data_IF_752724443485
#
_entry.id   IF_752724443485
#
_cell.length_a   1.000
_cell.length_b   1.000
_cell.length_c   1.000
_cell.angle_alpha   90.00
_cell.angle_beta   90.00
_cell.angle_gamma   90.00
#
_symmetry.space_group_name_H-M   'P 1'
#
loop_
_entity.id
_entity.type
_entity.pdbx_description
1 polymer ?
#
# COMPACT_ATOMS: atom_id res chain seq x y z
N UNK A 1 19.43 -15.79 -24.94
CA UNK A 1 18.32 -15.85 -25.53
C UNK A 1 18.39 -16.35 -26.61
N UNK A 2 16.93 -17.02 -27.34
CA UNK A 2 17.37 -18.06 -28.40
C UNK A 2 17.00 -17.14 -29.64
N UNK A 3 17.09 -17.65 -30.85
CA UNK A 3 16.71 -16.51 -32.34
C UNK A 3 15.55 -16.27 -32.20
N UNK A 4 14.26 -16.78 -31.41
CA UNK A 4 12.92 -16.83 -31.92
C UNK A 4 12.58 -16.00 -30.24
N UNK A 5 13.19 -15.35 -29.58
CA UNK A 5 13.11 -14.91 -27.73
C UNK A 5 12.69 -13.21 -28.58
N UNK A 6 11.45 -12.72 -28.27
CA UNK A 6 11.18 -11.02 -28.71
C UNK A 6 11.53 -10.99 -27.27
N UNK A 7 12.16 -9.63 -27.31
CA UNK A 7 12.21 -8.21 -26.38
C UNK A 7 11.64 -7.12 -26.89
N UNK A 8 10.29 -6.62 -25.69
CA UNK A 8 9.62 -5.14 -26.20
C UNK A 8 10.35 -4.50 -24.82
N UNK A 9 10.39 -3.63 -24.98
CA UNK A 9 10.17 -1.99 -23.99
C UNK A 9 8.71 -1.97 -24.10
N UNK A 10 7.99 -2.06 -22.45
CA UNK A 10 6.25 -1.67 -22.58
C UNK A 10 6.13 -0.57 -22.17
N UNK A 11 7.04 -0.21 -20.84
CA UNK A 11 6.83 1.20 -20.40
C UNK A 11 8.39 1.61 -19.73
N UNK A 12 8.40 2.86 -19.84
CA UNK A 12 9.67 3.51 -18.84
C UNK A 12 10.73 2.33 -18.49
N UNK A 13 11.00 1.93 -17.42
CA UNK A 13 11.99 0.16 -17.05
C UNK A 13 11.76 -0.51 -16.91
N UNK A 14 10.46 -0.54 -17.66
CA UNK A 14 9.95 -2.34 -18.26
C UNK A 14 9.89 -3.19 -19.43
N UNK A 15 10.55 -4.01 -19.47
CA UNK A 15 10.57 -5.27 -21.14
C UNK A 15 9.53 -6.16 -20.45
N UNK A 16 9.29 -6.62 -21.27
CA UNK A 16 8.55 -7.80 -21.92
C UNK A 16 9.61 -8.71 -22.80
N UNK A 17 9.25 -9.95 -22.08
CA UNK A 17 10.20 -11.04 -22.87
C UNK A 17 9.16 -12.48 -23.45
N UNK A 18 8.95 -11.95 -24.60
CA UNK A 18 7.70 -13.72 -25.16
C UNK A 18 9.47 -14.57 -25.77
N UNK A 19 9.32 -16.16 -25.45
CA UNK A 19 10.15 -16.66 -25.18
C UNK A 19 9.27 -18.03 -25.36
N UNK A 20 8.93 -18.35 -26.70
CA UNK A 20 8.61 -19.49 -26.89
C UNK A 20 8.88 -21.12 -26.77
N UNK A 21 8.29 -22.08 -26.66
CA UNK A 21 8.47 -23.42 -26.13
C UNK A 21 9.36 -23.20 -24.36
N UNK A 22 9.36 -22.20 -23.88
CA UNK A 22 9.87 -22.33 -22.45
C UNK A 22 8.78 -23.07 -21.94
N UNK A 23 9.10 -24.01 -20.66
CA UNK A 23 8.31 -24.60 -20.23
C UNK A 23 8.57 -23.83 -18.26
N UNK A 24 7.74 -24.16 -17.45
CA UNK A 24 8.04 -23.38 -15.97
C UNK A 24 9.53 -23.19 -15.50
N UNK A 25 10.17 -24.46 -15.52
CA UNK A 25 11.54 -24.83 -14.64
C UNK A 25 12.28 -23.95 -15.62
N UNK A 26 12.02 -23.78 -17.17
CA UNK A 26 12.91 -23.25 -17.90
C UNK A 26 13.12 -21.79 -18.32
N UNK A 27 11.98 -21.21 -17.52
CA UNK A 27 11.32 -19.51 -17.53
C UNK A 27 12.03 -18.99 -15.91
N UNK A 28 11.88 -20.35 -15.04
CA UNK A 28 12.49 -19.55 -13.95
C UNK A 28 13.98 -19.72 -13.58
N UNK A 29 14.99 -20.52 -14.68
CA UNK A 29 16.25 -20.15 -14.94
C UNK A 29 16.65 -19.32 -15.98
N UNK A 30 15.73 -18.71 -16.39
CA UNK A 30 16.05 -17.42 -17.70
C UNK A 30 15.81 -16.39 -17.24
N UNK A 31 14.92 -16.35 -15.47
CA UNK A 31 15.02 -15.14 -14.99
C UNK A 31 15.79 -14.96 -14.03
N UNK A 32 16.08 -15.90 -13.75
CA UNK A 32 17.54 -15.96 -12.59
C UNK A 32 18.73 -15.63 -13.33
N UNK A 33 19.42 -16.17 -14.73
CA UNK A 33 20.20 -16.00 -15.48
C UNK A 33 19.89 -14.19 -15.71
N UNK A 34 18.79 -13.60 -16.01
CA UNK A 34 18.89 -12.09 -16.34
C UNK A 34 19.47 -11.42 -15.27
N UNK A 35 18.72 -11.79 -14.49
CA UNK A 35 18.77 -10.85 -12.65
C UNK A 35 20.35 -11.36 -12.51
N UNK A 36 21.01 -12.01 -12.60
CA UNK A 36 22.05 -12.39 -12.58
C UNK A 36 23.24 -11.60 -13.25
N UNK A 37 22.67 -11.45 -14.53
CA UNK A 37 23.66 -10.92 -15.83
C UNK A 37 23.37 -9.35 -15.82
N UNK A 38 22.27 -8.80 -14.96
CA UNK A 38 22.00 -7.37 -14.49
C UNK A 38 22.94 -7.05 -13.41
N UNK A 39 23.27 -7.58 -12.29
CA UNK A 39 24.26 -7.48 -11.40
C UNK A 39 25.17 -7.45 -11.58
N UNK A 40 25.96 -8.21 -12.35
CA UNK A 40 27.18 -8.33 -12.99
C UNK A 40 27.78 -6.92 -13.59
N UNK A 41 26.75 -6.02 -14.02
CA UNK A 41 26.77 -4.93 -14.93
C UNK A 41 27.37 -3.92 -14.41
N UNK A 42 28.45 -3.76 -13.89
CA UNK A 42 29.86 -3.00 -13.10
C UNK A 42 29.50 -1.34 -13.47
N UNK A 43 29.03 -1.03 -14.37
CA UNK A 43 28.90 0.15 -15.67
C UNK A 43 28.15 1.20 -14.46
N UNK A 44 26.94 0.78 -13.57
CA UNK A 44 25.89 1.51 -12.63
C UNK A 44 26.74 2.17 -11.88
N UNK A 45 26.38 3.36 -11.34
CA UNK A 45 26.90 3.89 -9.67
C UNK A 45 26.13 3.40 -8.75
N UNK A 46 25.33 2.41 -8.74
CA UNK A 46 24.47 1.96 -7.52
C UNK A 46 24.09 0.59 -8.26
N UNK A 47 23.96 -0.48 -7.06
CA UNK A 47 23.67 -1.64 -7.90
C UNK A 47 22.11 -2.09 -8.43
N UNK A 48 21.71 -2.32 -9.65
CA UNK A 48 20.38 -2.53 -10.31
C UNK A 48 20.04 -3.69 -9.78
N UNK A 49 19.19 -3.52 -9.35
CA UNK A 49 18.01 -5.09 -9.05
C UNK A 49 16.56 -4.54 -10.01
N UNK A 50 16.35 -6.02 -10.52
CA UNK A 50 15.30 -6.22 -11.46
C UNK A 50 14.49 -7.20 -10.57
N UNK A 51 12.92 -7.03 -10.91
CA UNK A 51 12.15 -8.27 -10.02
C UNK A 51 11.24 -8.54 -11.73
N UNK A 52 11.39 -9.91 -11.74
CA UNK A 52 10.79 -10.46 -13.10
C UNK A 52 9.90 -11.50 -12.48
N UNK A 53 8.56 -11.23 -13.29
CA UNK A 53 7.11 -12.07 -13.18
C UNK A 53 7.38 -12.90 -14.45
N UNK A 54 6.74 -13.97 -14.58
CA UNK A 54 6.44 -15.14 -16.08
C UNK A 54 4.81 -16.03 -15.44
N UNK A 55 4.52 -15.50 -16.94
CA UNK A 55 3.31 -16.52 -17.26
C UNK A 55 3.46 -17.68 -17.98
N UNK A 56 2.30 -18.64 -18.18
CA UNK A 56 2.87 -19.61 -19.41
C UNK A 56 1.55 -19.79 -19.77
N UNK A 57 1.67 -19.65 -21.25
CA UNK A 57 0.16 -20.33 -22.21
C UNK A 57 0.54 -21.87 -22.20
N UNK A 58 -0.79 -22.54 -22.08
CA UNK A 58 -2.19 -22.16 -22.18
C UNK A 58 -2.34 -22.29 -20.79
N UNK A 59 -1.57 -22.42 -19.61
CA UNK A 59 -1.78 -22.73 -18.00
C UNK A 59 -2.31 -21.45 -17.71
N UNK A 60 -1.73 -20.79 -17.79
CA UNK A 60 -1.93 -19.21 -17.01
C UNK A 60 -2.56 -18.00 -17.93
N UNK A 61 -3.06 -18.75 -19.40
CA UNK A 61 -4.30 -18.08 -20.18
C UNK A 61 -3.62 -18.05 -21.75
N UNK A 62 -4.31 -18.19 -22.62
CA UNK A 62 -4.05 -17.93 -24.14
C UNK A 62 -4.26 -16.83 -24.80
N UNK A 63 -4.71 -15.51 -24.36
CA UNK A 63 -4.38 -14.30 -24.75
C UNK A 63 -3.42 -13.90 -24.04
N UNK A 64 -2.88 -12.72 -24.78
CA UNK A 64 -1.66 -12.07 -24.57
C UNK A 64 -1.97 -11.12 -23.14
N UNK A 65 -3.21 -10.24 -22.89
CA UNK A 65 -3.90 -10.21 -22.05
C UNK A 65 -3.54 -10.74 -20.62
N UNK A 66 -4.51 -11.70 -20.38
CA UNK A 66 -4.18 -12.77 -19.28
C UNK A 66 -2.72 -12.88 -18.74
N UNK A 67 -2.07 -13.29 -19.93
CA UNK A 67 -0.23 -13.58 -20.34
C UNK A 67 0.08 -12.26 -19.18
N UNK A 68 0.18 -11.03 -19.34
CA UNK A 68 0.35 -9.97 -19.12
C UNK A 68 0.23 -9.79 -17.60
N UNK A 69 -1.41 -10.03 -17.29
CA UNK A 69 -1.91 -9.82 -16.06
C UNK A 69 -1.28 -10.57 -15.19
N UNK A 70 -0.97 -11.85 -15.64
CA UNK A 70 -0.28 -13.23 -14.68
C UNK A 70 1.31 -12.61 -14.52
N UNK A 71 1.60 -12.63 -15.51
CA UNK A 71 3.10 -12.21 -15.31
C UNK A 71 3.56 -10.85 -14.03
N UNK A 72 2.55 -9.89 -14.36
CA UNK A 72 2.58 -8.83 -13.64
C UNK A 72 2.08 -8.92 -12.23
N UNK A 73 1.18 -10.09 -11.97
CA UNK A 73 0.85 -10.40 -10.42
C UNK A 73 2.45 -11.15 -10.09
N UNK A 74 2.94 -11.90 -10.63
CA UNK A 74 3.93 -12.37 -10.34
C UNK A 74 5.32 -11.74 -10.21
N UNK A 75 5.74 -10.66 -11.02
CA UNK A 75 6.45 -9.59 -10.31
C UNK A 75 6.17 -8.67 -9.37
N UNK A 76 5.05 -8.25 -8.87
CA UNK A 76 4.55 -7.97 -7.91
C UNK A 76 4.55 -8.90 -6.50
N UNK A 77 4.50 -9.85 -6.64
CA UNK A 77 4.95 -10.61 -5.25
C UNK A 77 6.58 -11.15 -5.37
N UNK A 78 6.89 -11.02 -6.37
CA UNK A 78 8.41 -10.70 -6.02
C UNK A 78 9.19 -9.52 -5.89
N UNK A 79 8.74 -8.47 -5.95
CA UNK A 79 8.61 -7.63 -5.51
C UNK A 79 8.31 -7.21 -3.51
N UNK A 80 7.61 -7.76 -3.53
CA UNK A 80 7.03 -7.70 -2.26
C UNK A 80 8.25 -9.00 -1.53
N UNK A 81 8.93 -9.82 -2.54
CA UNK A 81 9.53 -11.06 -1.10
C UNK A 81 10.71 -10.73 -1.76
N UNK A 82 11.24 -10.05 -2.48
CA UNK A 82 12.61 -9.81 -2.72
C UNK A 82 13.03 -8.31 -2.18
N UNK A 83 12.60 -7.57 -1.73
CA UNK A 83 12.72 -6.71 -0.87
C UNK A 83 13.05 -7.01 0.18
N UNK A 84 13.17 -8.13 0.68
CA UNK A 84 13.71 -9.03 1.95
C UNK A 84 14.89 -8.73 2.44
N UNK A 85 15.54 -7.22 2.28
CA UNK A 85 16.44 -6.07 2.87
C UNK A 85 15.39 -5.18 3.65
N UNK A 86 14.61 -4.80 3.04
CA UNK A 86 13.90 -3.38 3.72
C UNK A 86 12.43 -4.04 4.04
N UNK A 87 11.03 -3.81 5.04
CA UNK A 87 9.87 -3.88 5.15
C UNK A 87 9.14 -4.81 4.44
N UNK A 88 9.01 -6.09 4.49
CA UNK A 88 8.61 -7.16 3.44
C UNK A 88 7.20 -6.90 4.22
N UNK A 89 5.66 -6.49 3.77
CA UNK A 89 4.53 -6.51 4.21
C UNK A 89 4.53 -7.80 5.75
N UNK A 90 4.24 -7.79 6.29
CA UNK A 90 3.87 -8.48 7.64
C UNK A 90 3.25 -10.08 7.03
N UNK A 91 3.35 -11.08 7.56
CA UNK A 91 2.46 -12.24 6.95
C UNK A 91 1.16 -12.09 7.57
N UNK A 92 0.71 -11.38 8.00
CA UNK A 92 -0.74 -10.77 8.26
C UNK A 92 -1.46 -9.97 7.34
N UNK A 93 -0.81 -9.13 6.67
CA UNK A 93 -0.86 -8.07 5.94
C UNK A 93 -0.94 -8.77 4.66
N UNK A 94 0.31 -9.88 4.45
CA UNK A 94 -0.02 -10.41 2.93
C UNK A 94 -1.50 -11.41 3.14
N UNK A 95 -1.49 -12.40 4.21
CA UNK A 95 -2.73 -13.01 4.25
C UNK A 95 -4.21 -12.00 4.12
N UNK A 96 -4.12 -10.92 4.79
CA UNK A 96 -5.41 -10.10 4.34
C UNK A 96 -5.15 -9.63 2.82
N UNK A 97 -4.27 -9.19 2.35
CA UNK A 97 -4.27 -8.67 0.82
C UNK A 97 -4.98 -9.85 0.58
N UNK A 98 -4.11 -11.40 0.22
CA UNK A 98 -4.90 -12.42 -0.48
C UNK A 98 -6.25 -12.67 -0.28
N UNK A 99 -6.78 -12.17 0.96
CA UNK A 99 -8.14 -12.64 1.12
C UNK A 99 -9.13 -11.47 0.84
N UNK A 100 -8.05 -10.26 -0.15
CA UNK A 100 -9.45 -9.53 -0.90
C UNK A 100 -9.92 -10.36 -2.06
N UNK A 101 -11.16 -9.53 -2.63
CA UNK A 101 -11.39 -9.52 -4.09
C UNK A 101 -9.98 -9.41 -5.19
N UNK A 102 -9.98 -10.00 -6.00
CA UNK A 102 -9.08 -9.93 -7.12
C UNK A 102 -8.95 -8.35 -7.87
N UNK A 103 -10.56 -7.77 -8.04
CA UNK A 103 -10.23 -6.20 -8.11
C UNK A 103 -9.40 -5.48 -7.72
N UNK A 104 -9.84 -5.51 -5.78
CA UNK A 104 -8.93 -5.21 -4.94
C UNK A 104 -7.37 -5.32 -4.65
N UNK A 105 -7.41 -6.46 -5.04
CA UNK A 105 -6.02 -6.41 -5.10
C UNK A 105 -5.65 -5.84 -6.63
N UNK A 106 -5.66 -5.63 -7.56
CA UNK A 106 -5.11 -5.02 -8.23
C UNK A 106 -5.08 -3.12 -7.81
N UNK A 107 -6.31 -2.95 -7.74
CA UNK A 107 -6.20 -1.25 -7.03
C UNK A 107 -5.23 -1.69 -6.48
N UNK A 108 -5.07 -1.84 -5.42
CA UNK A 108 -3.39 -2.00 -4.27
C UNK A 108 -2.00 -2.00 -5.48
N UNK A 109 -2.61 -2.74 -6.66
CA UNK A 109 -1.29 -2.86 -7.64
C UNK A 109 -0.78 -1.82 -8.41
N UNK A 110 -2.21 -1.47 -8.31
CA UNK A 110 -1.96 0.33 -9.45
C UNK A 110 -1.23 1.05 -8.79
N UNK A 111 -2.20 1.49 -7.38
CA UNK A 111 -1.77 2.63 -5.96
C UNK A 111 -0.05 2.24 -6.13
N UNK A 112 0.64 1.11 -6.30
CA UNK A 112 1.96 0.53 -6.12
C UNK A 112 2.50 1.21 -7.65
N UNK A 113 2.01 0.91 -8.56
CA UNK A 113 2.92 0.85 -10.05
C UNK A 113 2.47 2.56 -10.30
N UNK A 114 1.64 2.84 -9.65
CA UNK A 114 1.64 4.62 -9.99
C UNK A 114 2.98 5.14 -9.00
N UNK A 115 3.19 4.76 -8.53
CA UNK A 115 3.99 5.34 -6.81
C UNK A 115 3.07 5.98 -6.35
N UNK A 116 1.71 6.23 -6.51
CA UNK A 116 1.01 6.81 -4.71
C UNK A 116 0.75 6.46 -3.59
N UNK A 117 1.10 5.22 -3.40
CA UNK A 117 1.70 4.94 -2.37
C UNK A 117 3.24 4.06 -2.28
N UNK A 118 3.79 4.10 -0.89
CA UNK A 118 4.94 3.54 -0.91
C UNK A 118 4.64 2.40 -0.17
N UNK A 119 5.77 0.89 -0.62
CA UNK A 119 5.10 -0.77 0.56
C UNK A 119 5.78 0.00 1.86
N UNK A 120 6.76 0.53 1.93
CA UNK A 120 6.63 1.36 3.51
C UNK A 120 5.93 1.33 4.42
N UNK A 121 5.03 2.29 3.77
CA UNK A 121 3.87 3.15 4.41
C UNK A 121 2.61 1.87 4.53
N UNK A 122 2.41 1.27 3.70
CA UNK A 122 1.33 -0.06 3.54
C UNK A 122 1.57 -0.68 4.82
N UNK A 123 3.02 -1.35 5.10
CA UNK A 123 4.27 -1.76 6.31
C UNK A 123 3.70 -1.21 7.61
N UNK A 124 3.97 -0.43 7.67
CA UNK A 124 3.70 0.51 8.84
C UNK A 124 2.53 0.63 9.40
N UNK A 125 1.75 1.28 8.74
CA UNK A 125 0.20 1.92 9.14
C UNK A 125 -0.39 0.63 9.47
N UNK A 126 -0.21 -0.63 8.64
CA UNK A 126 -0.98 -1.84 8.96
C UNK A 126 -0.03 -2.47 10.21
N UNK A 127 1.28 -2.78 10.35
CA UNK A 127 1.42 -3.13 11.57
C UNK A 127 1.07 -2.80 12.92
N UNK A 128 1.30 -0.94 13.12
CA UNK A 128 0.55 -0.25 13.83
C UNK A 128 -0.96 -0.66 14.04
N UNK A 129 -1.71 -0.23 13.01
CA UNK A 129 -2.75 -0.93 13.01
C UNK A 129 -3.43 -2.26 13.47
N UNK A 130 -2.57 -3.26 13.43
CA UNK A 130 -2.59 -4.30 14.20
C UNK A 130 -2.15 -4.96 15.21
N UNK A 131 -0.93 -3.74 16.06
CA UNK A 131 -0.79 -4.16 17.29
C UNK A 131 -1.62 -3.11 18.18
N UNK A 132 -2.63 -2.03 17.69
CA UNK A 132 -3.21 -1.26 18.01
C UNK A 132 -4.22 -2.40 18.60
N UNK A 133 -5.03 -3.08 17.39
CA UNK A 133 -6.38 -3.80 17.70
C UNK A 133 -6.22 -4.85 18.64
N UNK A 134 -4.66 -5.34 18.50
CA UNK A 134 -4.69 -6.38 19.88
C UNK A 134 -4.80 -5.89 21.14
N UNK A 135 -4.22 -4.42 21.40
CA UNK A 135 -4.01 -3.85 22.43
C UNK A 135 -5.10 -3.36 23.31
N UNK A 136 -6.34 -3.49 22.32
CA UNK A 136 -7.59 -2.83 22.23
C UNK A 136 -8.35 -4.05 22.41
N UNK A 137 -8.32 -5.55 22.23
CA UNK A 137 -8.51 -6.40 22.10
C UNK A 137 -9.91 -6.67 20.88
N UNK A 138 -9.53 -6.46 19.63
CA UNK A 138 -10.44 -6.27 18.47
C UNK A 138 -10.55 -8.08 18.34
N UNK A 139 -11.82 -8.61 18.44
CA UNK A 139 -11.70 -9.96 17.58
C UNK A 139 -10.94 -10.18 16.32
N UNK A 140 -10.90 -11.78 15.90
CA UNK A 140 -10.31 -11.64 14.75
C UNK A 140 -11.16 -11.55 13.35
N UNK A 141 -12.00 -11.37 13.03
CA UNK A 141 -12.82 -11.21 12.24
C UNK A 141 -12.84 -9.75 12.17
N UNK A 142 -12.60 -8.76 12.92
CA UNK A 142 -12.67 -7.29 13.30
C UNK A 142 -11.02 -6.81 12.64
N UNK A 143 -10.36 -7.56 13.18
CA UNK A 143 -8.30 -7.66 13.39
C UNK A 143 -8.80 -8.27 11.56
N UNK A 144 -8.51 -8.65 10.72
CA UNK A 144 -8.94 -8.99 9.49
C UNK A 144 -9.50 -8.09 8.57
N UNK A 145 -10.89 -7.85 8.63
CA UNK A 145 -11.37 -6.04 8.22
C UNK A 145 -10.37 -4.97 8.68
N UNK A 146 -9.89 -4.81 9.71
CA UNK A 146 -8.89 -3.48 9.82
C UNK A 146 -7.46 -3.92 8.99
N UNK A 147 -6.96 -4.85 9.01
CA UNK A 147 -5.95 -5.57 8.38
C UNK A 147 -5.90 -5.00 6.44
N UNK A 148 -7.32 -5.38 6.21
CA UNK A 148 -7.39 -5.15 4.46
C UNK A 148 -7.72 -3.67 4.00
N UNK A 149 -8.50 -3.03 5.35
CA UNK A 149 -8.45 -1.63 5.13
C UNK A 149 -7.33 -0.72 5.42
N UNK A 150 -6.35 -1.31 5.98
CA UNK A 150 -4.67 -0.71 6.04
C UNK A 150 -3.96 -0.77 4.34
N UNK A 151 -4.79 -1.49 3.66
CA UNK A 151 -3.95 -1.97 2.45
C UNK A 151 -4.67 -1.25 1.31
N UNK A 152 -5.80 -0.80 1.60
CA UNK A 152 -6.65 -0.27 0.48
C UNK A 152 -7.75 0.98 0.61
N UNK A 153 -6.96 1.59 2.29
CA UNK A 153 -7.45 2.90 2.42
C UNK A 153 -7.39 3.95 1.46
N UNK A 154 -6.53 4.00 0.73
CA UNK A 154 -5.66 5.18 -0.34
C UNK A 154 -6.74 4.85 -1.58
N UNK A 155 -7.06 4.02 -2.31
CA UNK A 155 -6.96 3.14 -3.71
C UNK A 155 -8.14 4.22 -4.42
N UNK A 156 -8.74 5.34 -3.38
CA UNK A 156 -9.32 6.63 -4.14
C UNK A 156 -8.20 7.46 -4.78
N UNK A 157 -7.15 7.63 -4.35
CA UNK A 157 -5.94 8.35 -4.83
C UNK A 157 -5.91 8.21 -6.06
N UNK A 158 -6.53 6.76 -6.58
CA UNK A 158 -5.77 6.46 -8.10
C UNK A 158 -7.02 7.75 -9.14
N UNK A 159 -7.86 8.32 -8.47
CA UNK A 159 -8.93 8.99 -9.25
C UNK A 159 -8.89 10.82 -8.90
N UNK A 160 -7.76 10.50 -8.18
CA UNK A 160 -7.04 12.05 -8.37
C UNK A 160 -6.01 12.80 -9.28
N UNK A 161 -5.98 13.92 -9.74
CA UNK A 161 -5.59 14.22 -10.74
C UNK A 161 -4.15 14.38 -10.26
N UNK A 162 -3.10 13.53 -10.64
CA UNK A 162 -1.45 13.37 -10.13
C UNK A 162 -0.89 14.87 -10.35
N UNK A 163 -1.16 15.63 -10.90
CA UNK A 163 -0.80 17.12 -10.64
C UNK A 163 -0.73 17.45 -9.07
N UNK A 164 -1.29 17.30 -8.70
CA UNK A 164 -2.40 17.70 -7.52
C UNK A 164 -1.33 16.70 -6.05
N UNK A 165 -0.83 15.42 -6.37
CA UNK A 165 -0.39 14.45 -5.69
C UNK A 165 0.71 14.58 -5.71
N UNK A 166 1.35 15.34 -6.95
CA UNK A 166 2.98 15.55 -6.71
C UNK A 166 2.96 17.02 -6.64
N UNK A 167 2.17 18.01 -6.05
CA UNK A 167 2.74 19.62 -5.65
C UNK A 167 3.53 19.78 -4.65
N UNK A 168 4.33 20.74 -5.29
CA UNK A 168 5.68 20.91 -4.33
C UNK A 168 5.20 21.97 -3.26
N UNK A 169 4.38 22.07 -2.82
CA UNK A 169 3.89 23.16 -2.68
C UNK A 169 2.30 23.02 -2.12
N UNK A 170 2.34 23.64 -0.60
CA UNK A 170 0.93 23.33 -0.26
C UNK A 170 -0.45 23.51 -1.02
N UNK A 171 -1.15 23.10 -0.56
CA UNK A 171 -2.62 22.69 -1.17
C UNK A 171 -3.58 24.06 -0.91
N UNK A 172 -4.14 24.48 -1.86
CA UNK A 172 -5.35 25.64 -1.42
C UNK A 172 -6.78 24.97 -1.27
N UNK A 173 -7.47 25.89 0.32
CA UNK A 173 -8.51 25.01 0.15
C UNK A 173 -9.17 24.13 -1.05
N UNK A 174 -9.55 24.53 -2.52
CA UNK A 174 -10.13 24.11 -3.55
C UNK A 174 -9.56 22.34 -3.69
N UNK A 175 -7.67 22.73 -3.92
CA UNK A 175 -7.42 21.22 -3.86
C UNK A 175 -7.38 20.28 -3.03
N UNK A 176 -7.60 20.70 -1.39
CA UNK A 176 -7.37 20.10 -0.52
C UNK A 176 -8.98 19.42 -0.81
N UNK A 177 -10.36 20.07 -1.22
CA UNK A 177 -11.25 19.56 -0.92
C UNK A 177 -11.31 18.78 -2.52
N UNK A 178 -10.41 18.78 -2.85
CA UNK A 178 -10.17 17.91 -4.26
C UNK A 178 -9.99 16.51 -3.60
N UNK A 179 -8.77 16.52 -3.10
CA UNK A 179 -7.94 15.40 -2.63
C UNK A 179 -8.53 15.16 -1.41
N UNK A 180 -9.84 15.25 -0.50
CA UNK A 180 -10.44 14.75 0.34
C UNK A 180 -11.45 13.86 -0.42
N UNK A 181 -12.11 14.14 -1.34
CA UNK A 181 -12.61 13.40 -1.88
C UNK A 181 -12.69 12.23 -2.71
N UNK A 182 -10.87 11.45 -2.10
CA UNK A 182 -9.98 10.11 -2.63
C UNK A 182 -10.98 9.09 -1.13
N UNK A 183 -11.45 9.81 -0.36
CA UNK A 183 -12.29 8.77 0.73
C UNK A 183 -13.36 8.25 0.16
N UNK A 184 -14.13 9.41 -0.22
CA UNK A 184 -15.52 8.57 -0.71
C UNK A 184 -15.56 7.67 -2.49
N UNK A 185 -14.63 8.51 -2.98
CA UNK A 185 -14.32 7.47 -4.29
C UNK A 185 -13.48 6.12 -4.16
N UNK A 186 -12.71 6.28 -2.82
CA UNK A 186 -12.10 5.32 -2.55
C UNK A 186 -13.18 4.05 -2.35
N UNK A 187 -14.04 4.58 -1.14
CA UNK A 187 -15.06 3.75 -0.98
C UNK A 187 -16.19 2.89 -1.59
N UNK A 188 -16.43 3.62 -2.63
CA UNK A 188 -17.06 3.50 -4.14
C UNK A 188 -16.26 2.30 -4.78
N UNK A 189 -15.31 3.04 -5.16
CA UNK A 189 -14.49 1.63 -6.01
C UNK A 189 -14.46 0.38 -5.17
N UNK A 190 -13.74 0.43 -3.89
CA UNK A 190 -14.11 -0.84 -3.07
C UNK A 190 -15.70 -1.55 -3.21
N UNK A 191 -16.08 -0.95 -2.85
CA UNK A 191 -17.61 -1.52 -3.18
C UNK A 191 -17.81 -2.14 -4.82
N UNK A 192 -17.51 -1.47 -5.53
CA UNK A 192 -17.37 -1.79 -7.46
C UNK A 192 -16.79 -3.27 -7.51
N UNK A 193 -15.66 -3.33 -6.39
CA UNK A 193 -14.80 -4.59 -6.91
C UNK A 193 -15.37 -5.44 -5.84
N UNK A 194 -16.60 -5.53 -5.03
CA UNK A 194 -16.83 -6.46 -4.52
C UNK A 194 -15.72 -6.68 -2.80
N UNK A 195 -15.79 -5.65 -2.05
CA UNK A 195 -14.84 -5.37 -1.42
C UNK A 195 -16.32 -5.84 0.00
N UNK A 196 -16.05 -6.38 1.23
CA UNK A 196 -16.97 -5.80 2.73
C UNK A 196 -16.91 -4.77 3.02
N UNK A 197 -18.16 -4.68 3.02
CA UNK A 197 -18.64 -3.59 3.71
C UNK A 197 -18.19 -2.97 4.71
N UNK A 198 -17.95 -4.37 5.77
CA UNK A 198 -16.91 -4.04 6.75
C UNK A 198 -15.77 -2.92 6.62
N UNK A 199 -14.89 -3.50 5.79
CA UNK A 199 -13.87 -2.83 5.41
C UNK A 199 -13.85 -1.30 4.66
N UNK A 200 -15.20 -1.28 3.60
CA UNK A 200 -15.31 -0.16 3.09
C UNK A 200 -15.46 1.04 3.94
N UNK A 201 -15.96 0.83 5.35
CA UNK A 201 -16.77 1.84 6.36
C UNK A 201 -15.52 2.31 7.00
N UNK A 202 -14.52 1.19 7.55
CA UNK A 202 -13.17 1.70 7.89
C UNK A 202 -12.92 2.72 6.95
N UNK A 203 -12.47 2.85 5.57
CA UNK A 203 -11.99 3.17 4.69
C UNK A 203 -12.85 4.39 4.70
N UNK A 204 -14.14 4.35 4.41
CA UNK A 204 -15.17 5.47 4.40
C UNK A 204 -14.99 6.38 5.41
N UNK A 205 -14.68 6.31 6.66
CA UNK A 205 -14.16 6.92 7.61
C UNK A 205 -13.12 6.96 8.66
N UNK A 206 -11.84 6.85 7.47
CA UNK A 206 -10.15 7.20 7.81
C UNK A 206 -9.79 8.49 8.61
N UNK A 207 -10.29 9.34 7.64
CA UNK A 207 -10.10 10.58 7.71
C UNK A 207 -11.04 11.60 8.95
N UNK A 208 -11.88 10.98 9.39
CA UNK A 208 -12.70 11.77 10.84
C UNK A 208 -11.74 11.62 11.50
N UNK A 209 -12.27 12.74 12.35
CA UNK A 209 -11.24 13.17 13.42
C UNK A 209 -12.34 13.31 14.45
N UNK A 210 -11.44 13.10 15.95
CA UNK A 210 -12.17 12.47 17.29
C UNK A 210 -13.01 13.76 17.46
N UNK A 211 -12.76 15.30 16.96
CA UNK A 211 -13.33 16.25 17.23
C UNK A 211 -14.74 16.60 16.51
N UNK A 212 -15.01 16.02 15.26
CA UNK A 212 -15.97 15.85 14.16
C UNK A 212 -15.16 16.81 13.36
N UNK A 213 -14.30 17.57 13.30
CA UNK A 213 -13.88 18.74 12.43
C UNK A 213 -13.13 17.49 10.86
N UNK A 214 -13.26 16.30 11.33
CA UNK A 214 -12.72 15.80 10.13
C UNK A 214 -13.67 15.73 8.97
N UNK A 215 -13.63 14.75 7.59
CA UNK A 215 -14.10 14.56 6.68
C UNK A 215 -14.50 12.98 6.30
N UNK A 216 -15.75 12.49 5.66
CA UNK A 216 -16.34 13.02 4.26
C UNK A 216 -18.01 13.41 5.62
N UNK A 217 -18.15 12.74 6.58
CA UNK A 217 -19.21 12.64 7.03
C UNK A 217 -19.30 13.66 8.59
N UNK A 218 -18.12 14.31 9.21
CA UNK A 218 -17.98 14.67 10.16
C UNK A 218 -18.53 14.34 11.42
N UNK A 219 -18.23 12.68 11.54
CA UNK A 219 -18.18 11.71 12.55
C UNK A 219 -17.59 12.49 13.67
N UNK A 220 -17.81 12.46 14.73
CA UNK A 220 -17.67 12.47 16.69
C UNK A 220 -17.34 11.70 17.44
N UNK A 221 -16.30 11.81 18.08
CA UNK A 221 -15.87 10.53 19.29
C UNK A 221 -16.33 9.13 18.77
N UNK A 222 -17.19 8.36 19.22
CA UNK A 222 -17.42 7.02 19.38
C UNK A 222 -18.44 6.65 17.88
N UNK A 223 -19.38 7.75 17.29
CA UNK A 223 -19.72 7.60 16.01
C UNK A 223 -18.89 7.25 14.88
N UNK A 224 -17.45 7.32 14.96
CA UNK A 224 -16.50 6.89 14.29
C UNK A 224 -16.22 5.59 14.72
N UNK A 225 -16.23 4.44 13.81
CA UNK A 225 -16.03 3.05 13.57
C UNK A 225 -14.24 2.95 14.63
N UNK A 226 -14.11 2.30 15.54
CA UNK A 226 -12.78 1.93 16.56
C UNK A 226 -11.80 1.44 15.18
N UNK A 227 -11.99 0.92 14.38
CA UNK A 227 -11.01 0.48 13.42
C UNK A 227 -10.62 2.09 12.20
N UNK A 228 -11.17 2.14 12.06
CA UNK A 228 -11.05 3.67 11.40
C UNK A 228 -10.32 4.42 12.20
N UNK A 229 -10.79 4.69 13.62
CA UNK A 229 -9.85 5.57 14.73
C UNK A 229 -8.13 5.19 14.88
N UNK A 230 -8.27 3.58 14.72
CA UNK A 230 -6.98 2.75 14.84
C UNK A 230 -6.47 3.31 13.45
N UNK A 231 -6.50 2.75 12.79
CA UNK A 231 -6.50 3.27 10.63
C UNK A 231 -5.81 5.12 10.96
N UNK A 232 -6.46 6.15 11.31
CA UNK A 232 -5.98 6.96 11.28
C UNK A 232 -4.78 7.57 12.32
N UNK A 233 -4.85 6.87 13.31
CA UNK A 233 -3.56 7.27 14.01
C UNK A 233 -2.37 6.45 13.84
N UNK A 234 -2.71 5.36 12.96
CA UNK A 234 -1.30 4.89 12.16
C UNK A 234 -1.40 5.33 11.26
N UNK A 235 -1.94 5.76 10.45
CA UNK A 235 -1.35 6.72 8.87
C UNK A 235 -0.92 8.14 9.87
N UNK A 236 -1.17 8.59 10.35
CA UNK A 236 -0.73 9.86 11.52
C UNK A 236 0.61 9.65 11.63
N UNK A 237 1.01 8.74 12.42
CA UNK A 237 2.19 8.13 13.03
C UNK A 237 3.45 8.38 11.46
N UNK A 238 2.49 7.12 10.59
CA UNK A 238 3.68 7.06 9.66
C UNK A 238 3.64 8.39 8.63
N UNK A 239 3.04 8.83 8.56
CA UNK A 239 2.89 10.58 7.94
C UNK A 239 4.04 11.44 9.20
N UNK A 240 3.95 11.28 10.46
CA UNK A 240 4.93 11.55 11.03
C UNK A 240 6.71 11.35 11.08
N UNK A 241 6.69 9.97 11.22
CA UNK A 241 8.21 9.35 11.33
C UNK A 241 8.85 9.02 10.29
N UNK A 242 8.11 9.00 9.03
CA UNK A 242 8.98 8.53 7.78
C UNK A 242 9.13 9.98 7.14
N UNK A 243 10.37 9.45 5.96
CA UNK A 243 11.05 10.91 5.37
C UNK A 243 10.24 11.20 4.17
N UNK A 244 9.37 11.66 4.17
CA UNK A 244 8.88 12.45 3.01
C UNK A 244 9.92 13.44 1.88
N UNK A 245 9.55 13.85 0.62
CA UNK A 245 10.47 14.24 0.09
C UNK A 245 10.88 15.63 0.41
N UNK A 246 9.54 16.22 0.68
CA UNK A 246 10.05 17.45 1.40
C UNK A 246 9.60 17.81 2.82
N UNK A 247 10.09 16.88 3.49
CA UNK A 247 9.87 16.83 5.02
C UNK A 247 10.55 15.78 5.61
N UNK A 248 11.04 16.21 6.27
CA UNK A 248 12.56 15.49 7.62
C UNK A 248 11.41 14.85 7.92
N UNK A 249 11.55 13.60 8.33
CA UNK A 249 10.99 12.85 8.97
C UNK A 249 11.05 13.17 10.75
N UNK A 250 10.11 13.01 11.82
CA UNK A 250 10.28 13.57 12.78
C UNK A 250 10.58 12.29 13.83
N UNK A 251 11.42 12.76 14.87
CA UNK A 251 12.00 11.92 16.20
C UNK A 251 10.91 11.25 16.75
N UNK A 252 11.11 10.08 17.41
CA UNK A 252 9.79 9.53 18.18
C UNK A 252 9.09 10.63 19.35
N UNK A 253 10.32 11.56 19.92
CA UNK A 253 9.70 12.53 21.03
C UNK A 253 9.05 13.44 20.67
N UNK A 254 9.46 14.20 19.15
CA UNK A 254 8.57 15.13 18.38
C UNK A 254 6.99 14.18 17.96
N UNK A 255 7.26 13.52 17.47
CA UNK A 255 5.88 12.65 17.25
C UNK A 255 4.81 12.41 18.30
N UNK A 256 5.46 12.34 19.45
CA UNK A 256 5.08 11.75 20.69
C UNK A 256 4.15 13.00 21.17
N UNK A 257 5.02 14.11 21.03
CA UNK A 257 4.21 15.56 21.61
C UNK A 257 3.29 15.83 20.98
N UNK A 258 3.10 15.70 18.92
CA UNK A 258 2.18 15.95 18.33
C UNK A 258 0.87 14.95 18.90
N UNK A 259 1.08 13.73 18.82
CA UNK A 259 0.18 12.94 19.31
C UNK A 259 -0.58 13.38 20.40
N UNK A 260 0.22 13.38 21.46
CA UNK A 260 -0.63 14.32 22.87
C UNK A 260 -1.36 15.31 22.48
N UNK A 261 -0.76 16.67 22.17
CA UNK A 261 -1.32 17.71 21.37
C UNK A 261 -2.91 17.28 20.60
N UNK A 262 -2.59 16.61 20.19
CA UNK A 262 -3.82 16.46 19.05
C UNK A 262 -4.81 14.82 19.82
N UNK A 263 -4.64 14.91 20.81
CA UNK A 263 -5.11 14.13 21.78
C UNK A 263 -6.79 14.51 22.47
N UNK A 264 -7.92 14.39 21.93
CA UNK A 264 -9.44 14.33 21.85
C UNK A 264 -9.31 15.20 20.81
N UNK A 265 -8.43 16.04 20.31
CA UNK A 265 -8.74 16.68 18.68
C UNK A 265 -9.00 16.05 17.22
N UNK A 266 -8.00 15.61 16.96
CA UNK A 266 -7.44 14.56 15.30
C UNK A 266 -7.86 13.71 16.38
N UNK A 267 -7.10 12.83 17.29
CA UNK A 267 -7.14 11.28 17.61
C UNK A 267 -7.79 10.85 18.98
N UNK A 268 -8.30 9.95 18.97
CA UNK A 268 -9.00 9.35 20.49
C UNK A 268 -7.86 9.58 21.26
N UNK A 269 -7.94 9.79 22.21
CA UNK A 269 -7.75 9.82 23.55
C UNK A 269 -6.94 8.26 23.81
N UNK A 270 -7.69 7.58 24.13
CA UNK A 270 -7.31 6.37 24.29
C UNK A 270 -6.40 5.78 23.25
N UNK A 271 -6.46 5.86 22.08
CA UNK A 271 -5.58 5.09 20.89
C UNK A 271 -4.24 5.89 21.50
N UNK A 272 -4.05 7.12 21.63
CA UNK A 272 -3.03 8.19 22.08
C UNK A 272 -2.29 7.44 23.03
N UNK A 273 -2.92 6.66 24.12
CA UNK A 273 -2.53 6.54 25.38
C UNK A 273 -1.23 5.18 25.18
N UNK A 274 -2.25 4.18 24.25
CA UNK A 274 -1.87 2.50 23.68
C UNK A 274 -0.50 3.19 22.63
N UNK A 275 -0.79 4.03 21.61
CA UNK A 275 0.35 3.81 20.57
C UNK A 275 1.54 4.53 20.77
N UNK A 276 1.80 5.55 22.33
CA UNK A 276 2.74 6.10 22.33
C UNK A 276 3.93 5.00 23.03
N UNK A 277 4.01 4.06 23.58
CA UNK A 277 4.87 2.67 23.88
C UNK A 277 5.13 1.92 22.38
N UNK A 278 4.68 1.30 22.02
CA UNK A 278 4.15 1.10 20.71
C UNK A 278 5.21 2.00 19.70
N UNK A 279 5.25 3.43 19.82
CA UNK A 279 6.42 3.83 18.80
C UNK A 279 7.61 4.23 19.36
N UNK A 280 7.31 4.13 20.91
CA UNK A 280 8.85 4.01 21.26
C UNK A 280 10.09 2.98 20.97
N UNK A 281 9.14 1.87 21.43
CA UNK A 281 9.69 0.33 21.17
C UNK A 281 10.18 -0.23 19.91
N UNK A 282 9.71 0.48 18.64
CA UNK A 282 9.92 0.25 17.49
C UNK A 282 11.60 0.60 16.75
N UNK A 283 12.41 0.76 17.72
CA UNK A 283 13.49 1.09 16.85
C UNK A 283 14.76 0.27 17.42
#
# INVERSE_FOLDING_TARGET
>A
MRGHDVIARTAGDEFAILAPGLGETDAAMVVERIRAAVERATTLPAPLRIAAGWAIAPRDGTEAGDLIETAEASVFEQKLAARSAGPSLPAELMTALWDLPDGAQQLVRLLHTERLELEEHLSHVGQWSMDLSRLVGLDPARQAALAQAALVHDVGKLVVPPALLRKPAPLTRDEETILAKHVTRGAALLRAVGVDEAVVSIVAAHHERWDGGGYPAGLAGDQIPLEARILAIADGCDAMTMRRPYRKAWTTPEATADLQLESGRQFDPELVRLIIPVLTASR
#
